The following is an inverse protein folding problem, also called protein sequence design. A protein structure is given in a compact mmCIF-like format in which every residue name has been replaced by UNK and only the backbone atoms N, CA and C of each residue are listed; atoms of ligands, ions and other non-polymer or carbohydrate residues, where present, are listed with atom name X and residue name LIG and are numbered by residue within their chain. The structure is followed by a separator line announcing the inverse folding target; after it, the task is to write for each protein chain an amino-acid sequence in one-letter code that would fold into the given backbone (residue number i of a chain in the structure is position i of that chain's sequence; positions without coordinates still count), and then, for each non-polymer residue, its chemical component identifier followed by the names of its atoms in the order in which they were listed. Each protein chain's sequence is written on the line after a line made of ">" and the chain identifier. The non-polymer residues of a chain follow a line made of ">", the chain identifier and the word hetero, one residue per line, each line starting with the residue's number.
data_IF_093593362711
#
_entry.id   IF_093593362711
#
_cell.length_a   1.000
_cell.length_b   1.000
_cell.length_c   1.000
_cell.angle_alpha   90.00
_cell.angle_beta   90.00
_cell.angle_gamma   90.00
#
_symmetry.space_group_name_H-M   'P 1'
#
loop_
_entity.id
_entity.type
_entity.pdbx_description
1 polymer ?
#
# COMPACT_ATOMS: atom_id res chain seq x y z
N UNK A 1 12.57 12.51 -6.55
CA UNK A 1 10.86 12.01 -6.26
C UNK A 1 11.84 10.64 -5.46
N UNK A 2 10.57 10.64 -4.44
CA UNK A 2 10.82 10.19 -3.18
C UNK A 2 9.57 8.48 -3.67
N UNK A 3 9.56 7.50 -3.40
CA UNK A 3 8.85 6.69 -4.58
C UNK A 3 8.34 5.29 -3.83
N UNK A 4 7.26 4.98 -3.47
CA UNK A 4 6.09 4.64 -2.63
C UNK A 4 5.51 3.59 -3.60
N UNK A 5 6.01 2.56 -3.41
CA UNK A 5 4.90 1.05 -4.23
C UNK A 5 3.80 0.85 -3.40
N UNK A 6 2.93 0.72 -3.60
CA UNK A 6 1.23 0.51 -3.61
C UNK A 6 0.25 -0.92 -3.73
N UNK A 7 0.87 -2.15 -2.85
CA UNK A 7 0.41 -3.23 -3.41
C UNK A 7 -0.54 -4.44 -2.05
N UNK A 8 -0.83 -5.36 -2.83
CA UNK A 8 -1.64 -5.84 -2.03
C UNK A 8 -3.31 -6.03 -2.67
N UNK A 9 -3.98 -6.22 -1.94
CA UNK A 9 -5.64 -6.52 -2.27
C UNK A 9 -6.41 -5.22 -2.09
N UNK A 10 -7.71 -5.10 -2.32
CA UNK A 10 -9.15 -4.13 -2.25
C UNK A 10 -8.36 -3.27 -1.27
N UNK A 11 -8.42 -3.34 0.09
CA UNK A 11 -8.18 -2.76 0.60
C UNK A 11 -7.04 -1.36 0.79
N UNK A 12 -5.71 -1.84 0.06
CA UNK A 12 -4.91 -1.09 -0.54
C UNK A 12 -5.09 -0.61 -1.99
N UNK A 13 -6.15 -0.94 -2.61
CA UNK A 13 -6.31 -0.62 -4.41
C UNK A 13 -7.71 0.21 -3.92
N UNK A 14 -8.37 0.41 -2.98
CA UNK A 14 -9.17 1.58 -2.18
C UNK A 14 -10.48 1.28 -2.57
N UNK A 15 -11.57 1.32 -1.58
CA UNK A 15 -13.01 0.70 -1.45
C UNK A 15 -13.91 1.93 -0.51
N UNK A 16 -13.10 2.79 -0.10
CA UNK A 16 -13.75 4.26 0.66
C UNK A 16 -14.75 4.44 -0.32
N UNK A 17 -16.00 4.54 0.70
CA UNK A 17 -17.05 5.27 0.07
C UNK A 17 -17.58 4.84 -1.54
N UNK A 18 -17.08 3.18 -1.51
CA UNK A 18 -18.07 2.16 -2.58
C UNK A 18 -19.37 1.86 -1.55
N UNK A 19 -20.16 1.85 -2.58
CA UNK A 19 -21.56 1.59 -2.48
C UNK A 19 -22.47 1.14 -3.17
N UNK A 20 -22.51 -0.27 -3.23
CA UNK A 20 -23.20 -1.34 -4.63
C UNK A 20 -22.02 -1.24 -5.75
N UNK A 21 -21.35 -1.12 -5.96
CA UNK A 21 -20.26 -0.95 -6.71
C UNK A 21 -20.25 0.34 -7.49
N UNK A 22 -20.46 1.70 -6.64
CA UNK A 22 -20.52 2.77 -7.34
C UNK A 22 -19.95 3.50 -6.50
N UNK A 23 -18.45 4.35 -6.56
CA UNK A 23 -18.24 5.48 -5.87
C UNK A 23 -18.76 6.59 -5.24
N UNK A 24 -19.60 6.76 -4.33
CA UNK A 24 -19.35 8.18 -4.10
C UNK A 24 -19.37 9.57 -4.22
N UNK A 25 -17.60 9.59 -4.81
CA UNK A 25 -17.24 10.72 -5.29
C UNK A 25 -16.15 11.89 -4.47
N UNK A 26 -16.54 11.41 -3.13
CA UNK A 26 -16.18 12.12 -2.49
C UNK A 26 -14.93 11.97 -1.73
N UNK A 27 -14.28 13.09 -1.60
CA UNK A 27 -12.48 13.02 -1.71
C UNK A 27 -12.32 14.13 -0.24
N UNK A 28 -12.17 13.49 1.16
CA UNK A 28 -11.44 14.31 2.21
C UNK A 28 -10.73 14.98 1.80
N UNK A 29 -10.32 16.16 2.25
CA UNK A 29 -9.12 16.87 2.47
C UNK A 29 -7.70 16.44 2.57
N UNK A 30 -7.34 15.49 3.35
CA UNK A 30 -6.90 14.78 3.94
C UNK A 30 -6.15 13.78 2.51
N UNK A 31 -6.99 13.32 1.62
CA UNK A 31 -6.34 13.08 0.22
C UNK A 31 -6.89 14.08 -0.93
N UNK A 32 -6.72 15.18 -0.42
CA UNK A 32 -6.79 16.17 -1.58
C UNK A 32 -5.47 16.13 -2.66
N UNK A 33 -5.78 16.55 -4.22
CA UNK A 33 -4.69 16.31 -5.04
C UNK A 33 -3.46 17.41 -4.63
N UNK A 34 -2.38 17.07 -5.06
CA UNK A 34 -1.00 18.14 -4.86
C UNK A 34 -0.08 17.94 -5.41
N UNK A 35 0.52 19.24 -6.57
CA UNK A 35 1.00 18.46 -7.65
C UNK A 35 2.48 18.43 -7.63
N UNK A 36 2.83 18.19 -6.28
CA UNK A 36 4.33 17.23 -5.95
C UNK A 36 3.67 15.77 -5.20
N UNK A 37 2.67 15.64 -5.64
CA UNK A 37 2.63 14.12 -5.38
C UNK A 37 1.88 13.42 -6.49
N UNK A 38 2.73 12.56 -7.07
CA UNK A 38 2.23 12.04 -8.58
C UNK A 38 2.30 10.40 -8.40
N UNK A 39 1.18 9.92 -9.52
CA UNK A 39 0.75 8.77 -9.51
C UNK A 39 1.12 7.88 -11.09
N UNK A 40 2.01 6.83 -10.85
CA UNK A 40 2.33 5.94 -12.27
C UNK A 40 0.46 5.11 -12.72
N UNK A 41 0.63 5.73 -14.12
CA UNK A 41 -0.29 5.41 -14.71
C UNK A 41 -0.10 4.12 -14.82
N UNK A 42 -1.58 3.34 -15.45
CA UNK A 42 -1.05 1.81 -16.13
C UNK A 42 -0.36 1.80 -17.41
N UNK A 43 -0.39 3.23 -18.42
CA UNK A 43 0.57 3.84 -19.54
C UNK A 43 1.57 3.93 -18.91
N UNK A 44 1.95 3.56 -17.97
CA UNK A 44 3.60 4.08 -17.43
C UNK A 44 3.98 5.53 -17.67
N UNK A 45 2.80 6.82 -17.32
CA UNK A 45 3.02 7.94 -17.68
C UNK A 45 3.19 8.38 -15.52
N UNK A 46 3.84 9.28 -15.40
CA UNK A 46 3.43 10.09 -14.38
C UNK A 46 2.54 11.32 -14.48
N UNK A 47 1.64 11.12 -14.00
CA UNK A 47 0.59 12.18 -13.68
C UNK A 47 -0.10 12.99 -12.49
N UNK A 48 -0.33 13.72 -11.89
CA UNK A 48 -0.57 14.18 -10.65
C UNK A 48 -2.07 13.36 -10.17
N UNK A 49 -1.50 13.03 -9.01
CA UNK A 49 -1.81 11.87 -7.94
C UNK A 49 -3.51 11.72 -7.52
N UNK A 50 -4.66 11.68 -8.19
CA UNK A 50 -5.83 11.79 -7.74
C UNK A 50 -6.45 10.54 -7.42
N UNK A 51 -7.90 10.32 -5.75
CA UNK A 51 -7.90 9.21 -5.93
C UNK A 51 -9.59 9.28 -6.93
N UNK A 52 -9.54 7.81 -7.57
CA UNK A 52 -9.01 6.33 -6.79
C UNK A 52 -7.93 6.15 -7.50
N UNK A 53 -6.46 6.02 -6.63
CA UNK A 53 -5.37 5.59 -7.33
C UNK A 53 -5.29 4.68 -8.42
N UNK A 54 -6.01 3.50 -8.23
CA UNK A 54 -6.23 2.33 -8.87
C UNK A 54 -6.91 1.93 -9.83
N UNK A 55 -8.00 3.04 -10.12
CA UNK A 55 -9.00 2.84 -11.00
C UNK A 55 -8.77 2.46 -12.60
N UNK A 56 -6.89 2.29 -13.34
CA UNK A 56 -6.64 2.11 -14.23
C UNK A 56 -6.03 0.77 -14.07
N UNK A 57 -5.56 0.40 -12.83
CA UNK A 57 -4.77 -0.87 -12.01
C UNK A 57 -5.76 -2.07 -11.99
N UNK A 58 -6.83 -2.24 -10.79
CA UNK A 58 -7.85 -2.56 -10.19
C UNK A 58 -9.26 -3.10 -11.31
N UNK A 59 -9.05 -2.93 -12.47
CA UNK A 59 -9.74 -2.67 -13.55
C UNK A 59 -11.11 -3.60 -13.63
N UNK A 60 -11.25 -4.73 -12.73
CA UNK A 60 -12.38 -5.32 -12.63
C UNK A 60 -13.20 -5.19 -11.36
N UNK A 61 -12.59 -3.56 -10.82
CA UNK A 61 -13.69 -3.34 -9.60
C UNK A 61 -13.82 -2.45 -9.63
N UNK A 62 -14.86 -1.49 -9.10
CA UNK A 62 -15.13 -0.32 -8.33
C UNK A 62 -14.39 -0.20 -7.68
N UNK A 63 -13.17 0.78 -7.79
CA UNK A 63 -12.19 1.64 -6.62
C UNK A 63 -13.00 3.02 -6.31
N UNK A 64 -12.52 3.26 -4.90
CA UNK A 64 -12.63 4.43 -4.10
C UNK A 64 -11.49 4.85 -3.28
N UNK A 65 -11.73 5.32 -2.15
CA UNK A 65 -10.61 6.09 -1.29
C UNK A 65 -9.86 4.80 -0.86
N UNK A 66 -8.67 4.61 -0.94
CA UNK A 66 -7.47 3.85 0.18
C UNK A 66 -6.39 4.90 0.77
N UNK A 67 -5.66 4.20 1.17
CA UNK A 67 -4.60 4.90 1.86
C UNK A 67 -3.27 5.57 1.58
N UNK A 68 -3.54 5.98 0.11
CA UNK A 68 -2.58 5.76 -0.38
C UNK A 68 -2.18 7.88 -0.33
N UNK A 69 -3.20 8.42 -0.79
CA UNK A 69 -2.98 9.70 -0.98
C UNK A 69 -2.94 10.76 0.87
N UNK A 70 -3.74 9.72 1.90
CA UNK A 70 -3.38 10.59 3.17
C UNK A 70 -2.28 10.28 3.42
N UNK A 71 -1.32 8.92 3.12
CA UNK A 71 0.04 8.60 4.15
C UNK A 71 0.69 9.83 2.46
N UNK A 72 0.72 10.05 1.72
CA UNK A 72 1.53 10.60 0.59
C UNK A 72 1.51 12.62 1.04
N UNK A 73 0.63 12.77 1.90
CA UNK A 73 0.17 13.88 2.35
C UNK A 73 0.11 14.59 3.46
N UNK A 74 0.39 13.42 4.48
CA UNK A 74 1.07 13.25 5.69
C UNK A 74 2.92 13.04 5.34
N UNK A 75 3.29 12.48 4.72
CA UNK A 75 4.74 12.54 4.43
C UNK A 75 5.46 13.89 3.99
N UNK A 76 4.73 14.19 2.63
CA UNK A 76 5.16 15.10 2.01
C UNK A 76 6.06 15.98 2.51
N UNK A 77 5.64 17.25 3.90
CA UNK A 77 5.62 18.40 4.42
C UNK A 77 7.14 17.58 5.29
N UNK A 78 7.00 16.65 5.62
CA UNK A 78 8.51 16.03 6.19
C UNK A 78 9.65 15.77 5.22
N UNK A 79 9.36 15.46 4.29
CA UNK A 79 10.56 15.41 3.14
C UNK A 79 10.31 16.74 2.30
N UNK A 80 9.65 17.67 2.58
CA UNK A 80 10.37 18.79 2.21
C UNK A 80 10.89 19.88 3.23
N UNK A 81 11.11 19.40 4.69
CA UNK A 81 12.20 20.29 5.73
C UNK A 81 13.34 19.07 5.72
N UNK A 82 13.71 18.46 5.25
CA UNK A 82 14.60 17.23 5.05
C UNK A 82 15.58 17.71 4.19
N UNK A 83 15.05 18.71 3.18
CA UNK A 83 15.87 19.13 1.85
C UNK A 83 16.69 20.65 2.07
N UNK A 84 17.36 20.43 2.75
CA UNK A 84 18.38 22.01 2.82
C UNK A 84 19.10 21.98 1.79
N UNK A 85 18.22 23.27 1.30
CA UNK A 85 19.18 24.16 -0.06
C UNK A 85 18.30 24.67 -1.34
N UNK A 86 17.99 25.65 -1.38
CA UNK A 86 17.66 26.65 -2.73
C UNK A 86 16.69 25.47 -4.28
N UNK A 87 15.54 25.20 -4.19
CA UNK A 87 14.69 24.93 -5.48
C UNK A 87 15.00 23.64 -5.92
N UNK A 88 14.39 22.66 -5.66
CA UNK A 88 14.30 21.66 -5.68
C UNK A 88 13.73 20.81 -4.49
N UNK A 89 12.42 20.99 -4.94
CA UNK A 89 10.94 20.67 -4.35
C UNK A 89 10.73 19.56 -4.69
N UNK A 90 11.25 18.59 -3.06
CA UNK A 90 10.75 17.11 -3.20
C UNK A 90 9.70 16.71 -3.47
N UNK A 91 9.65 16.03 -4.82
CA UNK A 91 7.87 15.14 -4.89
C UNK A 91 7.81 13.79 -4.13
N UNK A 92 6.56 13.47 -4.36
CA UNK A 92 5.98 12.34 -4.23
C UNK A 92 5.69 11.32 -5.31
N UNK A 93 6.13 9.92 -5.67
CA UNK A 93 5.53 9.29 -6.56
C UNK A 93 5.17 8.00 -5.78
N UNK A 94 3.37 7.63 -6.32
CA UNK A 94 2.61 6.29 -5.99
C UNK A 94 2.80 5.73 -7.54
N UNK A 95 3.28 4.44 -6.71
CA UNK A 95 3.18 3.31 -7.96
C UNK A 95 2.14 2.53 -7.23
N UNK A 96 0.67 2.61 -8.02
CA UNK A 96 -0.74 1.68 -7.26
C UNK A 96 -0.37 0.47 -8.13
N UNK A 97 -0.73 -0.54 -7.58
CA UNK A 97 -0.04 -2.14 -7.86
C UNK A 97 -1.29 -2.83 -7.46
N UNK A 98 -2.02 -2.27 -6.38
CA UNK A 98 -2.87 -3.48 -5.65
C UNK A 98 -4.11 -4.05 -6.54
N UNK A 99 -4.32 -5.57 -6.64
CA UNK A 99 -5.41 -5.56 -7.11
C UNK A 99 -6.41 -6.66 -6.22
N UNK A 100 -7.78 -6.31 -6.26
CA UNK A 100 -8.67 -6.79 -5.10
C UNK A 100 -9.34 -8.23 -5.42
N UNK A 101 -9.29 -8.63 -4.42
CA UNK A 101 -9.79 -10.26 -4.18
C UNK A 101 -8.42 -11.21 -4.63
N UNK A 102 -7.58 -10.38 -4.61
CA UNK A 102 -5.91 -11.70 -4.42
C UNK A 102 -5.73 -12.70 -3.57
N UNK A 103 -5.49 -13.67 -3.01
CA UNK A 103 -4.71 -14.35 -2.12
C UNK A 103 -2.86 -14.39 -2.81
N UNK A 104 -2.53 -14.60 -1.50
CA UNK A 104 -1.19 -14.17 -1.62
C UNK A 104 0.00 -15.36 -2.09
N UNK A 105 -0.47 -16.21 -2.89
CA UNK A 105 -0.10 -17.33 -3.74
C UNK A 105 -0.42 -16.55 -5.32
N UNK A 106 -0.90 -15.50 -5.50
CA UNK A 106 -1.35 -15.08 -6.33
C UNK A 106 -0.54 -13.83 -7.10
N UNK A 107 0.61 -13.60 -5.96
CA UNK A 107 1.64 -12.55 -5.38
C UNK A 107 2.92 -13.51 -5.77
N UNK A 108 3.19 -14.66 -5.52
CA UNK A 108 4.35 -15.56 -6.05
C UNK A 108 5.16 -15.18 -7.28
N UNK A 109 6.49 -14.69 -7.36
CA UNK A 109 7.61 -14.61 -8.04
C UNK A 109 7.18 -15.48 -9.41
N UNK A 110 6.93 -14.85 -10.22
CA UNK A 110 6.88 -15.67 -11.70
C UNK A 110 5.00 -15.30 -11.92
N UNK A 111 4.17 -15.07 -11.00
CA UNK A 111 3.06 -14.61 -11.34
C UNK A 111 2.61 -13.35 -12.11
N UNK A 112 1.84 -12.81 -12.24
CA UNK A 112 1.68 -11.55 -13.31
C UNK A 112 1.25 -10.70 -12.47
N UNK A 113 0.60 -10.79 -11.21
CA UNK A 113 0.80 -9.73 -10.51
C UNK A 113 1.55 -9.79 -9.74
N UNK A 114 2.65 -10.10 -9.52
CA UNK A 114 4.11 -10.23 -8.87
C UNK A 114 4.84 -9.67 -10.12
N UNK A 115 4.81 -9.55 -11.39
CA UNK A 115 5.66 -9.65 -12.20
C UNK A 115 5.87 -7.89 -12.87
N UNK A 116 3.89 -7.62 -12.85
CA UNK A 116 3.40 -6.53 -13.13
C UNK A 116 4.11 -5.49 -11.64
N UNK A 117 3.72 -5.35 -10.79
CA UNK A 117 4.70 -4.97 -9.50
C UNK A 117 6.27 -4.46 -8.93
N UNK A 118 6.86 -5.74 -9.73
CA UNK A 118 8.49 -5.44 -9.58
C UNK A 118 8.28 -4.78 -11.45
N UNK A 119 7.88 -4.77 -12.12
CA UNK A 119 8.13 -4.26 -13.66
C UNK A 119 7.66 -2.88 -13.33
N UNK A 120 6.76 -2.21 -12.72
CA UNK A 120 6.41 -0.74 -12.37
C UNK A 120 7.03 -0.27 -11.49
N UNK A 121 7.64 -0.84 -10.46
CA UNK A 121 8.75 -0.39 -9.74
C UNK A 121 9.89 0.04 -10.38
N UNK A 122 10.28 -1.13 -11.12
CA UNK A 122 11.39 -0.73 -11.87
C UNK A 122 11.40 0.37 -13.13
N UNK A 123 10.71 0.67 -13.42
CA UNK A 123 10.39 1.93 -14.54
C UNK A 123 10.02 2.82 -13.52
N UNK A 124 9.71 3.28 -12.16
CA UNK A 124 9.49 4.20 -11.30
C UNK A 124 10.84 4.15 -10.57
N UNK A 125 11.76 3.82 -10.61
CA UNK A 125 13.26 3.73 -9.84
C UNK A 125 13.71 4.70 -10.98
N UNK A 126 13.36 4.60 -12.38
CA UNK A 126 14.49 5.30 -13.54
C UNK A 126 14.17 7.10 -13.08
N UNK A 127 13.13 7.73 -12.38
CA UNK A 127 12.50 9.01 -12.11
C UNK A 127 12.93 9.03 -10.56
N UNK A 128 13.39 8.19 -9.26
CA UNK A 128 13.86 8.84 -7.93
C UNK A 128 13.88 7.45 -7.41
N UNK A 129 13.90 7.57 -6.13
CA UNK A 129 14.16 6.40 -5.02
C UNK A 129 13.69 5.72 -5.15
N UNK A 130 13.06 4.02 -4.39
CA UNK A 130 12.14 3.59 -4.09
C UNK A 130 12.46 3.87 -2.34
N UNK A 131 11.12 4.03 -1.90
CA UNK A 131 11.48 4.23 -0.13
C UNK A 131 11.13 2.93 0.92
N UNK A 132 9.85 3.05 0.35
CA UNK A 132 8.92 1.57 0.38
C UNK A 132 8.55 1.01 -0.12
N UNK A 133 7.66 -0.04 0.23
CA UNK A 133 6.12 -0.71 -0.38
C UNK A 133 5.75 -0.50 1.12
N UNK A 134 4.27 -0.58 0.72
CA UNK A 134 3.45 -0.19 1.38
C UNK A 134 2.51 -1.72 1.19
N UNK A 135 2.41 -2.39 1.97
CA UNK A 135 1.49 -4.12 1.51
C UNK A 135 0.20 -3.99 2.56
N UNK A 136 -0.92 -4.08 1.86
CA UNK A 136 -1.85 -4.32 2.66
C UNK A 136 -3.19 -5.73 2.16
N UNK A 137 -2.96 -6.92 2.31
CA UNK A 137 -3.18 -8.02 1.79
C UNK A 137 -3.27 -9.09 3.09
N UNK A 138 -3.77 -10.00 2.56
CA UNK A 138 -4.57 -11.20 3.48
C UNK A 138 -6.00 -12.09 3.63
N UNK A 139 -7.19 -10.70 3.10
CA UNK A 139 -7.90 -11.31 3.44
C UNK A 139 -8.79 -12.57 2.62
N UNK A 140 -8.15 -12.58 1.51
CA UNK A 140 -8.09 -13.76 0.67
C UNK A 140 -7.61 -15.34 1.33
N UNK A 141 -6.74 -15.30 2.09
CA UNK A 141 -5.60 -16.21 2.82
C UNK A 141 -6.83 -16.76 4.01
N UNK A 142 -7.34 -15.50 4.47
CA UNK A 142 -8.57 -16.25 5.90
C UNK A 142 -9.36 -17.42 4.96
N UNK A 143 -9.58 -17.84 4.16
CA UNK A 143 -10.97 -18.55 3.34
C UNK A 143 -10.39 -19.66 3.43
N UNK A 144 -9.03 -20.17 3.72
CA UNK A 144 -9.33 -21.72 4.23
C UNK A 144 -8.05 -21.32 4.55
N UNK A 145 -7.96 -23.22 5.67
CA UNK A 145 -7.08 -23.33 6.61
C UNK A 145 -5.34 -23.57 5.75
N UNK A 146 -5.35 -23.95 4.81
CA UNK A 146 -4.54 -24.17 3.85
C UNK A 146 -3.66 -22.81 3.55
N UNK A 147 -4.43 -21.91 3.31
CA UNK A 147 -3.65 -20.60 2.84
C UNK A 147 -3.30 -19.99 3.77
N UNK A 148 -4.46 -19.85 5.07
CA UNK A 148 -3.78 -19.21 6.34
C UNK A 148 -2.31 -19.92 6.82
N UNK A 149 -2.76 -21.11 6.81
CA UNK A 149 -0.98 -21.99 7.18
C UNK A 149 0.00 -22.01 6.56
N UNK A 150 0.15 -21.14 5.29
CA UNK A 150 1.02 -21.16 4.07
C UNK A 150 1.34 -19.00 4.47
N UNK A 151 0.83 -18.14 5.11
CA UNK A 151 0.88 -16.95 4.76
C UNK A 151 1.96 -16.20 5.45
N UNK A 152 2.39 -17.08 6.54
CA UNK A 152 3.81 -16.78 7.12
C UNK A 152 4.85 -16.62 6.11
N UNK A 153 4.96 -17.79 5.63
CA UNK A 153 6.28 -18.19 4.71
C UNK A 153 6.11 -17.32 3.03
N UNK A 154 4.81 -17.36 2.91
CA UNK A 154 4.40 -16.79 1.65
C UNK A 154 4.76 -15.32 2.00
N UNK A 155 4.92 -14.27 2.87
CA UNK A 155 4.86 -13.49 2.75
C UNK A 155 6.39 -12.72 3.22
N UNK A 156 7.00 -13.88 3.72
CA UNK A 156 8.79 -13.16 4.10
C UNK A 156 9.24 -13.65 2.74
N UNK A 157 8.74 -14.53 1.96
CA UNK A 157 8.78 -15.09 0.47
C UNK A 157 9.11 -13.97 -0.51
N UNK A 158 7.73 -13.33 -0.54
CA UNK A 158 7.41 -12.42 -1.26
C UNK A 158 8.06 -11.06 -1.48
N UNK A 159 8.26 -10.73 -0.16
CA UNK A 159 9.35 -9.18 0.85
C UNK A 159 10.87 -9.87 0.21
N UNK A 160 11.52 -10.92 0.18
CA UNK A 160 12.64 -11.22 0.30
C UNK A 160 13.22 -11.75 -1.42
N UNK A 161 11.85 -11.59 -2.27
CA UNK A 161 11.77 -12.04 -3.76
C UNK A 161 12.00 -10.35 -4.26
N UNK A 162 10.81 -9.63 -3.70
CA UNK A 162 10.65 -7.90 -4.53
C UNK A 162 12.46 -7.41 -4.20
N UNK A 163 12.79 -7.89 -2.91
CA UNK A 163 14.22 -7.07 -2.34
C UNK A 163 15.20 -7.86 -3.70
N UNK A 164 15.61 -8.81 -3.86
CA UNK A 164 16.35 -9.49 -4.97
C UNK A 164 15.97 -9.06 -5.85
N UNK A 165 14.61 -8.71 -6.27
CA UNK A 165 14.18 -8.22 -8.04
C UNK A 165 14.22 -7.10 -8.58
N UNK A 166 14.50 -6.33 -7.26
CA UNK A 166 15.00 -4.75 -7.45
C UNK A 166 16.54 -4.27 -6.70
N UNK A 167 16.86 -5.32 -6.48
CA UNK A 167 18.05 -5.04 -6.07
C UNK A 167 18.46 -4.75 -4.83
N UNK A 168 17.52 -3.67 -4.04
CA UNK A 168 17.34 -3.71 -2.81
C UNK A 168 17.20 -4.03 -1.31
N UNK A 169 18.54 -4.67 -0.71
CA UNK A 169 18.45 -5.80 0.33
C UNK A 169 17.21 -5.12 1.48
N UNK A 170 17.48 -3.87 1.55
CA UNK A 170 17.38 -3.15 2.72
C UNK A 170 15.36 -2.68 2.80
N UNK A 171 15.15 -2.47 1.36
CA UNK A 171 14.00 -2.11 1.25
C UNK A 171 13.08 -2.27 2.08
N UNK A 172 12.34 -1.15 2.47
CA UNK A 172 11.65 -0.95 3.50
C UNK A 172 10.42 -1.84 3.28
N UNK A 173 9.91 -2.02 4.22
CA UNK A 173 7.75 -2.94 3.69
C UNK A 173 7.14 -2.23 5.05
N UNK A 174 6.37 -1.84 4.95
CA UNK A 174 5.31 -1.49 6.22
C UNK A 174 4.05 -1.98 5.61
N UNK A 175 4.08 -3.29 6.32
CA UNK A 175 2.43 -3.93 6.07
C UNK A 175 1.31 -3.67 7.17
N UNK A 176 0.15 -3.92 6.74
CA UNK A 176 -0.89 -3.91 7.71
C UNK A 176 -1.68 -4.78 8.04
N UNK A 177 -1.42 -5.07 9.46
CA UNK A 177 -2.60 -6.68 9.85
C UNK A 177 -3.78 -6.30 9.63
N UNK A 178 -4.77 -7.65 9.37
CA UNK A 178 -6.01 -7.78 8.79
C UNK A 178 -6.54 -6.61 9.79
N UNK A 179 -7.87 -6.23 9.11
CA UNK A 179 -9.13 -5.14 10.03
C UNK A 179 -10.14 -6.10 10.56
N UNK A 180 -10.27 -7.38 9.27
CA UNK A 180 -11.25 -7.74 9.14
C UNK A 180 -11.12 -8.81 7.69
N UNK A 181 -11.82 -10.08 7.84
CA UNK A 181 -11.57 -10.56 6.67
C UNK A 181 -12.75 -11.98 7.40
N UNK A 182 -12.74 -13.24 6.75
CA UNK A 182 -12.82 -14.68 7.40
C UNK A 182 -13.02 -14.88 9.10
N UNK A 183 -13.62 -14.72 9.32
CA UNK A 183 -13.46 -14.83 11.31
C UNK A 183 -13.24 -16.07 11.43
N UNK A 184 -12.85 -16.77 11.13
CA UNK A 184 -12.60 -18.58 11.46
C UNK A 184 -10.93 -18.29 11.35
N UNK A 185 -10.70 -17.59 11.23
CA UNK A 185 -9.04 -17.26 10.49
C UNK A 185 -8.44 -16.18 10.24
N UNK A 186 -8.79 -15.29 10.24
CA UNK A 186 -8.07 -13.99 10.59
C UNK A 186 -7.49 -13.51 11.46
N UNK A 187 -7.54 -13.97 12.66
CA UNK A 187 -6.62 -13.96 14.14
C UNK A 187 -4.99 -14.95 13.40
N UNK A 188 -5.88 -15.86 12.79
CA UNK A 188 -4.18 -16.53 12.49
C UNK A 188 -3.18 -15.72 11.09
N UNK A 189 -3.89 -15.38 9.96
CA UNK A 189 -3.44 -14.41 9.37
C UNK A 189 -2.86 -13.20 10.46
N UNK A 190 -3.30 -12.16 10.66
CA UNK A 190 -3.03 -11.34 11.61
C UNK A 190 -1.53 -12.11 12.79
N UNK A 191 -1.80 -13.33 13.28
CA UNK A 191 -0.72 -13.90 14.08
C UNK A 191 0.45 -14.50 13.00
N UNK A 192 0.34 -14.24 11.80
CA UNK A 192 1.57 -14.54 10.86
C UNK A 192 1.93 -13.13 10.65
N UNK A 193 1.14 -12.04 9.76
CA UNK A 193 2.04 -10.78 9.60
C UNK A 193 2.49 -10.10 11.30
N UNK A 194 2.35 -10.51 12.36
CA UNK A 194 2.43 -10.08 13.41
C UNK A 194 4.35 -10.54 13.67
N UNK A 195 4.04 -11.95 13.41
CA UNK A 195 5.15 -13.16 13.03
C UNK A 195 6.36 -12.65 12.11
N UNK A 196 6.02 -11.70 11.16
CA UNK A 196 7.36 -11.25 9.97
C UNK A 196 8.62 -11.30 10.81
N UNK A 197 9.56 -12.07 10.93
CA UNK A 197 10.83 -11.76 11.46
C UNK A 197 12.05 -11.31 10.22
N UNK A 198 12.11 -10.34 9.54
CA UNK A 198 12.92 -9.66 8.56
C UNK A 198 12.96 -8.04 8.57
N UNK A 199 14.37 -7.89 8.52
CA UNK A 199 14.66 -6.80 8.72
C UNK A 199 14.22 -5.64 8.06
N UNK A 200 13.78 -4.01 8.59
CA UNK A 200 13.28 -2.98 7.85
C UNK A 200 12.15 -3.76 7.39
N UNK A 201 11.22 -4.60 7.86
CA UNK A 201 9.71 -4.68 8.23
C UNK A 201 9.02 -4.25 9.23
N UNK A 202 7.58 -3.17 9.55
CA UNK A 202 6.92 -2.92 10.28
C UNK A 202 5.47 -3.33 10.07
N UNK A 203 4.30 -3.20 11.03
CA UNK A 203 3.13 -4.14 11.17
C UNK A 203 2.34 -3.17 11.75
N UNK A 204 1.77 -2.58 10.91
CA UNK A 204 0.17 -0.75 11.46
C UNK A 204 -0.59 -1.94 11.34
N UNK A 205 -1.60 -2.20 12.58
CA UNK A 205 -2.76 -2.54 13.07
C UNK A 205 -3.66 -1.43 13.04
N UNK A 206 -4.70 -1.66 12.09
CA UNK A 206 -5.81 -1.28 12.33
C UNK A 206 -7.62 -1.61 12.77
N UNK A 207 -7.22 -2.96 13.84
CA UNK A 207 -8.60 -3.42 14.02
C UNK A 207 -9.08 -2.87 15.07
N UNK A 208 -10.38 -3.13 14.60
CA UNK A 208 -11.63 -1.59 15.23
C UNK A 208 -11.62 -0.49 14.40
N UNK A 209 -11.02 -0.56 12.97
CA UNK A 209 -11.87 0.74 12.59
C UNK A 209 -12.79 0.76 11.73
N UNK A 210 -13.52 1.30 11.65
CA UNK A 210 -14.93 1.42 10.91
C UNK A 210 -14.94 0.92 9.90
N UNK A 211 -15.70 -0.12 9.17
CA UNK A 211 -15.83 -1.16 7.77
C UNK A 211 -16.81 0.00 7.20
N UNK A 212 -16.76 -0.32 5.51
CA UNK A 212 -18.32 -0.42 4.78
C UNK A 212 -19.53 -1.01 5.39
N UNK A 213 -20.44 -0.93 4.86
CA UNK A 213 -21.60 -1.85 4.84
C UNK A 213 -21.61 -3.22 4.59
N UNK A 214 -20.28 -3.74 3.58
CA UNK A 214 -19.90 -5.13 3.55
C UNK A 214 -19.35 -6.29 4.47
N UNK A 215 -18.93 -5.27 5.70
CA UNK A 215 -18.10 -5.44 6.65
C UNK A 215 -17.22 -6.14 6.91
N UNK A 216 -16.04 -5.11 5.06
CA UNK A 216 -15.40 -6.24 4.97
C UNK A 216 -14.21 -5.03 4.54
N UNK A 217 -14.43 -3.93 3.78
CA UNK A 217 -13.59 -3.06 3.08
C UNK A 217 -13.41 -1.67 4.42
N UNK A 218 -12.33 -0.83 4.60
CA UNK A 218 -12.60 -0.10 5.03
C UNK A 218 -13.19 1.18 4.48
N UNK A 219 -13.86 1.76 5.84
CA UNK A 219 -14.80 2.94 5.11
C UNK A 219 -13.64 4.22 4.86
N UNK A 220 -14.05 5.35 4.28
CA UNK A 220 -13.24 6.02 3.86
C UNK A 220 -12.56 6.64 4.68
N UNK A 221 -13.29 7.32 5.80
CA UNK A 221 -12.19 7.98 6.87
C UNK A 221 -11.61 6.75 7.79
N UNK A 222 -11.44 5.60 7.50
CA UNK A 222 -10.45 4.72 8.40
C UNK A 222 -9.13 4.70 7.31
N UNK A 223 -9.60 4.62 6.22
CA UNK A 223 -8.50 4.64 5.01
C UNK A 223 -7.88 5.90 5.09
N UNK A 224 -8.73 7.24 5.48
CA UNK A 224 -7.95 8.11 5.78
C UNK A 224 -6.64 8.17 6.95
N UNK A 225 -7.22 7.23 8.38
CA UNK A 225 -6.66 6.82 9.41
C UNK A 225 -5.43 6.47 9.01
N UNK A 226 -5.56 5.11 8.45
CA UNK A 226 -4.39 4.31 7.90
C UNK A 226 -3.52 4.98 7.18
N UNK A 227 -3.70 5.87 6.25
CA UNK A 227 -2.83 6.12 5.68
C UNK A 227 -1.79 7.40 6.60
N UNK A 228 -2.72 7.88 7.60
CA UNK A 228 -1.68 9.02 8.28
C UNK A 228 -0.46 7.48 9.15
N UNK A 229 -1.33 6.27 10.04
CA UNK A 229 -0.10 5.64 10.18
C UNK A 229 0.63 4.90 9.58
N UNK A 230 0.02 4.63 8.29
CA UNK A 230 1.19 4.16 7.57
C UNK A 230 2.70 5.10 7.20
N UNK A 231 2.37 6.65 7.39
CA UNK A 231 2.97 7.43 7.13
C UNK A 231 3.86 7.84 8.81
N UNK A 232 3.34 7.76 9.84
CA UNK A 232 3.58 7.47 11.12
C UNK A 232 5.29 6.62 11.15
N UNK A 233 4.49 5.43 10.87
CA UNK A 233 5.65 3.72 11.02
C UNK A 233 6.50 4.48 9.72
N UNK A 234 6.44 5.19 8.66
CA UNK A 234 7.41 5.37 8.04
C UNK A 234 8.26 5.93 8.33
N UNK A 235 7.69 7.42 8.67
CA UNK A 235 8.56 8.64 9.59
C UNK A 235 9.20 8.28 10.64
N UNK A 236 8.55 7.45 11.65
CA UNK A 236 9.40 6.96 12.57
C UNK A 236 10.59 5.73 12.64
N UNK A 237 10.31 5.26 11.44
CA UNK A 237 11.50 3.83 11.37
C UNK A 237 12.64 4.05 9.94
N UNK A 238 11.95 5.03 9.18
CA UNK A 238 12.69 4.97 7.79
C UNK A 238 13.01 6.46 7.64
N UNK A 239 12.49 7.01 7.79
CA UNK A 239 12.90 8.84 7.82
C UNK A 239 13.80 9.18 8.93
N UNK A 240 15.23 8.81 8.26
CA UNK A 240 15.99 9.45 9.16
C UNK A 240 15.98 10.92 9.90
N UNK A 241 16.05 11.30 11.42
CA UNK A 241 15.87 12.14 11.99
C UNK A 241 17.52 12.93 11.82
N UNK A 242 17.26 14.67 11.26
CA UNK A 242 18.27 15.18 11.18
C UNK A 242 18.95 15.22 12.82
N UNK A 243 19.34 14.71 13.71
CA UNK A 243 20.03 15.30 14.30
C UNK A 243 20.74 16.90 14.31
#
# INVERSE_FOLDING_TARGET
>A
MRIFVLSGQSNMAGRGGVHRRHWDGVVPPDCAPDPSILRLSAALQWEEAREPLHADIDTTKTCGIGPGMAFARAVLPRLQEDTPGAGTRTGIGLVPCAVGGTAIREWSRGEHLYEQMVCRARVAAGYGEIEAVLWYQGESDAESDADTGAYLENVERLIGNVRADLGMPQLPFIQVALASGNKRNIEKVRNAQFSVNLPNVVTVDPMGMALNEDNLHLATESQVKLGKMLAEAYIMNFLTATC
#
